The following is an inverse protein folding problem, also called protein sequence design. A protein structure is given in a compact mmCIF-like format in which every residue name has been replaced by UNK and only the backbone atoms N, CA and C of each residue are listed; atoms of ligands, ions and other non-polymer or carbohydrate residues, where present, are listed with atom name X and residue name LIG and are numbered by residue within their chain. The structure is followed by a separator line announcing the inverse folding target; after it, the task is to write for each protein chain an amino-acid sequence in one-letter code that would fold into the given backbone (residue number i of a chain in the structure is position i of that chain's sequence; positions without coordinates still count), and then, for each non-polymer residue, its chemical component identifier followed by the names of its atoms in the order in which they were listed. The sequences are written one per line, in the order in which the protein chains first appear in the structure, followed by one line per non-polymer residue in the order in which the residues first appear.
data_IF_258857861789
#
_entry.id   IF_258857861789
#
_cell.length_a   1.000
_cell.length_b   1.000
_cell.length_c   1.000
_cell.angle_alpha   90.00
_cell.angle_beta   90.00
_cell.angle_gamma   90.00
#
_symmetry.space_group_name_H-M   'P 1'
#
loop_
_entity.id
_entity.type
_entity.pdbx_description
1 polymer ?
#
# COMPACT_ATOMS: atom_id res chain seq x y z
N UNK A 1 10.90 14.88 14.24
CA UNK A 1 10.83 13.33 15.11
C UNK A 1 10.04 12.52 14.49
N UNK A 2 10.58 10.98 14.53
CA UNK A 2 10.00 9.95 14.22
C UNK A 2 8.13 9.58 15.07
N UNK A 3 7.24 9.61 14.26
CA UNK A 3 5.84 9.28 14.79
C UNK A 3 5.27 8.16 14.22
N UNK A 4 4.47 7.14 15.20
CA UNK A 4 3.62 6.18 14.99
C UNK A 4 2.55 6.24 15.64
N UNK A 5 1.03 5.65 15.69
CA UNK A 5 -0.02 5.67 16.35
C UNK A 5 -0.60 4.39 15.69
N UNK A 6 -0.19 3.22 16.90
CA UNK A 6 -0.39 1.61 16.04
C UNK A 6 -1.40 1.12 17.38
N UNK A 7 -2.90 1.16 16.67
CA UNK A 7 -4.07 1.03 17.67
C UNK A 7 -4.79 -0.44 17.17
N UNK A 8 -5.03 -1.31 18.30
CA UNK A 8 -5.89 -1.99 17.47
C UNK A 8 -7.93 -2.00 18.11
N UNK A 9 -8.61 -2.42 17.19
CA UNK A 9 -10.08 -1.93 17.88
C UNK A 9 -10.84 -3.40 17.71
N UNK A 10 -11.90 -3.29 18.00
CA UNK A 10 -12.86 -4.47 18.29
C UNK A 10 -13.18 -4.07 16.95
N UNK A 11 -13.18 -5.50 15.74
CA UNK A 11 -13.89 -4.90 14.71
C UNK A 11 -16.18 -5.55 14.48
N UNK A 12 -16.14 -5.31 15.60
CA UNK A 12 -17.92 -5.45 16.01
C UNK A 12 -18.22 -3.74 16.56
N UNK A 13 -17.77 -3.36 17.12
CA UNK A 13 -17.93 -2.39 18.33
C UNK A 13 -17.26 -0.98 18.06
N UNK A 14 -16.25 -0.76 17.32
CA UNK A 14 -14.92 -0.43 16.98
C UNK A 14 -14.39 0.59 18.51
N UNK A 15 -14.58 -0.22 19.78
CA UNK A 15 -14.11 0.11 20.56
C UNK A 15 -12.21 -0.17 20.56
N UNK A 16 -11.51 0.72 20.80
CA UNK A 16 -10.37 0.65 21.12
C UNK A 16 -9.76 -0.18 22.24
N UNK A 17 -8.97 -1.50 21.61
CA UNK A 17 -8.47 -2.62 22.81
C UNK A 17 -7.46 -2.36 23.47
N UNK A 18 -6.69 -1.88 22.44
CA UNK A 18 -4.94 -1.64 23.19
C UNK A 18 -4.50 -0.39 21.75
N UNK A 19 -3.68 0.53 22.45
CA UNK A 19 -2.84 1.08 21.68
C UNK A 19 -1.58 1.70 21.91
N UNK A 20 -0.64 2.05 21.11
CA UNK A 20 0.60 1.98 21.41
C UNK A 20 1.02 3.48 20.85
N UNK A 21 1.78 4.74 21.17
CA UNK A 21 1.76 5.82 19.99
C UNK A 21 3.18 6.27 20.74
N UNK A 22 4.33 7.24 19.71
CA UNK A 22 5.35 7.73 20.61
C UNK A 22 4.54 9.03 20.67
N UNK A 23 3.11 9.56 20.38
CA UNK A 23 3.27 10.76 21.10
C UNK A 23 1.71 10.73 21.22
N UNK A 24 1.45 10.27 22.89
CA UNK A 24 -0.27 10.27 23.50
C UNK A 24 -0.52 11.58 24.26
N UNK A 25 -1.62 11.91 23.51
CA UNK A 25 -1.82 13.33 23.92
C UNK A 25 -1.40 13.81 23.36
N UNK A 26 -0.82 13.94 22.24
CA UNK A 26 -0.12 15.31 21.24
C UNK A 26 1.47 15.68 22.06
N UNK A 27 1.96 15.17 23.23
CA UNK A 27 2.81 15.14 23.14
C UNK A 27 4.27 14.16 22.73
N UNK A 28 5.30 14.12 22.66
CA UNK A 28 6.29 13.34 22.64
C UNK A 28 6.58 12.72 23.88
N UNK A 29 6.68 10.79 23.59
CA UNK A 29 6.89 10.13 24.62
C UNK A 29 8.19 9.57 24.54
N UNK A 30 9.51 9.99 25.16
CA UNK A 30 10.36 8.98 24.95
C UNK A 30 11.01 7.61 25.59
N UNK A 31 9.62 7.30 26.23
CA UNK A 31 9.51 5.88 26.68
C UNK A 31 8.56 5.23 25.48
N UNK A 32 8.25 5.81 24.47
CA UNK A 32 6.91 4.91 23.53
C UNK A 32 7.74 3.47 23.60
N UNK A 33 7.30 2.74 23.32
CA UNK A 33 7.53 1.54 22.77
C UNK A 33 8.29 1.42 21.17
N UNK A 34 9.38 0.49 21.29
CA UNK A 34 9.81 0.46 20.06
C UNK A 34 8.85 -0.45 18.78
N UNK A 35 8.85 0.09 17.34
CA UNK A 35 7.88 -0.99 16.61
C UNK A 35 8.83 -0.56 15.40
N UNK A 36 8.81 -2.16 15.00
CA UNK A 36 9.26 -2.52 13.60
C UNK A 36 8.20 -2.54 12.85
N UNK A 37 8.37 -2.44 11.55
CA UNK A 37 7.17 -3.00 10.23
C UNK A 37 8.24 -3.03 9.35
N UNK A 38 7.55 -3.85 8.02
CA UNK A 38 7.41 -4.04 6.91
C UNK A 38 6.32 -4.24 6.11
N UNK A 39 5.85 -2.92 5.57
CA UNK A 39 4.67 -3.34 4.54
C UNK A 39 4.11 -2.59 3.22
N UNK A 40 4.35 -3.70 2.56
CA UNK A 40 4.51 -3.92 1.14
C UNK A 40 3.37 -3.82 0.69
N UNK A 41 2.88 -2.99 -0.30
CA UNK A 41 1.30 -2.84 -1.06
C UNK A 41 1.32 -2.60 -2.54
N UNK A 42 1.03 -3.27 -3.02
CA UNK A 42 1.52 -3.34 -4.97
C UNK A 42 -0.01 -3.55 -5.63
N UNK A 43 0.06 -2.67 -6.87
CA UNK A 43 -1.19 -3.19 -7.39
C UNK A 43 -1.13 -4.03 -7.50
N UNK A 44 -2.79 -4.65 -7.62
CA UNK A 44 -3.35 -6.43 -7.69
C UNK A 44 -2.55 -7.46 -8.76
N UNK A 45 -2.14 -7.16 -9.85
CA UNK A 45 -1.11 -8.02 -10.73
C UNK A 45 -0.12 -7.78 -10.39
N UNK A 46 0.43 -7.58 -9.14
CA UNK A 46 1.65 -8.12 -9.09
C UNK A 46 1.68 -8.71 -7.49
N UNK A 47 2.34 -9.42 -7.27
CA UNK A 47 2.83 -10.23 -5.83
C UNK A 47 2.61 -8.96 -4.57
N UNK A 48 1.76 -9.00 -3.33
CA UNK A 48 1.78 -8.34 -2.25
C UNK A 48 2.59 -9.08 -1.58
N UNK A 49 3.17 -8.78 -0.44
CA UNK A 49 3.98 -8.66 1.00
C UNK A 49 3.19 -8.70 1.58
N UNK A 50 3.35 -10.16 2.79
CA UNK A 50 2.44 -9.71 4.03
C UNK A 50 2.94 -8.66 4.86
N UNK A 51 2.06 -7.66 6.00
CA UNK A 51 2.06 -6.70 6.86
C UNK A 51 2.71 -7.14 7.71
N UNK A 52 3.95 -7.10 8.04
CA UNK A 52 4.83 -7.15 9.78
C UNK A 52 4.77 -6.82 10.47
N UNK A 53 4.40 -6.52 11.88
CA UNK A 53 4.44 -5.39 12.58
C UNK A 53 4.35 -6.02 13.91
N UNK A 54 5.86 -5.28 14.55
CA UNK A 54 6.28 -5.83 15.76
C UNK A 54 6.39 -4.93 16.87
N UNK A 55 6.08 -4.79 18.02
CA UNK A 55 5.93 -4.19 19.12
C UNK A 55 7.35 -5.06 20.03
N UNK A 56 7.95 -3.75 20.39
CA UNK A 56 9.12 -4.64 21.11
C UNK A 56 9.26 -4.13 22.72
N UNK A 57 9.35 -4.54 23.83
CA UNK A 57 9.03 -3.83 25.37
C UNK A 57 7.92 -3.70 25.83
N UNK A 58 6.59 -4.94 24.85
CA UNK A 58 5.30 -5.12 25.75
C UNK A 58 5.28 -5.65 27.16
N UNK A 59 4.37 -5.40 27.52
CA UNK A 59 3.88 -6.04 28.78
C UNK A 59 3.57 -7.65 29.05
N UNK A 60 4.09 -8.15 30.10
CA UNK A 60 3.78 -9.70 29.93
C UNK A 60 2.47 -9.79 29.86
N UNK A 61 1.54 -8.94 30.26
CA UNK A 61 -0.14 -9.14 29.56
C UNK A 61 -0.35 -9.29 28.61
N UNK A 62 0.12 -8.04 27.72
CA UNK A 62 -0.20 -8.12 26.07
C UNK A 62 0.80 -9.22 25.37
N UNK A 63 1.48 -9.74 26.35
CA UNK A 63 2.54 -10.91 25.51
C UNK A 63 1.34 -12.31 26.04
N UNK A 64 0.70 -12.60 26.93
CA UNK A 64 -0.22 -13.94 27.43
C UNK A 64 -1.21 -13.88 26.73
N UNK A 65 -1.73 -12.37 26.14
CA UNK A 65 -2.96 -12.28 25.97
C UNK A 65 -2.53 -11.85 24.12
N UNK A 66 -1.80 -12.05 23.07
CA UNK A 66 -1.59 -11.96 21.84
C UNK A 66 -2.24 -12.96 20.88
N UNK A 67 -2.63 -13.82 21.27
CA UNK A 67 -3.65 -15.08 20.49
C UNK A 67 -5.28 -13.89 20.62
N UNK A 68 -5.49 -13.66 21.38
CA UNK A 68 -6.84 -13.01 21.37
C UNK A 68 -6.96 -12.17 20.24
N UNK A 69 -5.72 -11.26 20.21
CA UNK A 69 -5.63 -10.66 18.78
C UNK A 69 -6.33 -10.69 17.50
N UNK A 70 -5.89 -12.20 16.99
CA UNK A 70 -5.98 -12.69 15.71
C UNK A 70 -7.32 -13.08 15.64
N UNK A 71 -7.53 -13.42 14.04
CA UNK A 71 -8.75 -14.77 13.98
C UNK A 71 -8.43 -15.64 13.83
N UNK A 72 -9.74 -16.61 14.82
CA UNK A 72 -9.82 -17.46 15.19
C UNK A 72 -10.90 -18.79 14.57
N UNK A 73 -10.02 -19.70 13.91
CA UNK A 73 -11.45 -20.55 13.35
C UNK A 73 -12.04 -21.24 14.56
N UNK A 74 -13.27 -20.92 14.24
CA UNK A 74 -14.65 -21.89 15.86
C UNK A 74 -14.92 -23.57 15.02
N UNK A 75 -14.48 -24.17 15.84
CA UNK A 75 -15.02 -25.58 15.44
C UNK A 75 -16.01 -26.07 14.39
N UNK A 76 -16.79 -25.09 14.02
CA UNK A 76 -17.50 -24.90 12.80
C UNK A 76 -17.14 -24.53 11.65
N UNK A 77 -15.76 -24.05 11.15
CA UNK A 77 -14.88 -23.66 10.13
C UNK A 77 -15.20 -21.81 10.49
N UNK A 78 -16.12 -21.49 10.82
CA UNK A 78 -16.25 -19.91 11.41
C UNK A 78 -15.15 -19.28 11.46
N UNK A 79 -14.83 -18.57 11.06
CA UNK A 79 -13.78 -17.42 11.35
C UNK A 79 -14.42 -16.47 12.48
N UNK A 80 -14.12 -16.19 13.70
CA UNK A 80 -14.39 -15.30 14.61
C UNK A 80 -13.11 -14.05 14.34
N UNK A 81 -13.77 -13.07 14.00
CA UNK A 81 -13.11 -11.86 14.15
C UNK A 81 -11.70 -11.26 14.87
N UNK A 82 -10.50 -11.15 14.81
CA UNK A 82 -9.73 -10.51 15.12
C UNK A 82 -9.89 -9.33 15.28
N UNK A 83 -8.91 -8.49 16.09
CA UNK A 83 -8.54 -7.62 16.14
C UNK A 83 -8.61 -6.42 14.62
N UNK A 84 -8.90 -5.08 14.16
CA UNK A 84 -8.78 -4.42 13.36
C UNK A 84 -7.29 -3.39 13.60
N UNK A 85 -6.03 -3.78 13.05
CA UNK A 85 -5.11 -3.08 13.42
C UNK A 85 -5.19 -1.81 12.28
N UNK A 86 -4.83 -0.17 13.26
CA UNK A 86 -4.61 0.84 12.21
C UNK A 86 -3.45 1.13 12.57
N UNK A 87 -1.84 1.34 12.00
CA UNK A 87 -0.94 2.27 11.89
C UNK A 87 -1.05 3.25 11.13
N UNK A 88 -0.88 4.15 11.83
CA UNK A 88 -0.57 5.48 11.29
C UNK A 88 0.90 6.14 11.31
N UNK A 89 1.85 6.36 10.49
CA UNK A 89 3.20 6.78 11.03
C UNK A 89 3.29 8.38 9.93
N UNK A 90 4.56 8.52 9.90
CA UNK A 90 5.15 9.81 9.35
C UNK A 90 6.33 10.36 10.17
N UNK A 91 6.61 11.77 10.24
CA UNK A 91 7.60 12.79 10.45
C UNK A 91 6.51 13.56 11.29
N UNK A 92 6.92 14.07 12.85
CA UNK A 92 5.74 15.19 13.76
C UNK A 92 7.09 16.25 13.69
N UNK A 93 6.07 17.52 13.95
CA UNK A 93 7.05 18.34 14.50
C UNK A 93 8.42 18.19 15.26
N UNK A 94 9.47 19.33 15.34
CA UNK A 94 10.87 19.38 15.94
C UNK A 94 11.96 18.65 15.11
N UNK A 95 11.85 18.37 13.51
CA UNK A 95 13.43 18.34 12.61
C UNK A 95 12.63 19.29 11.81
N UNK A 96 13.88 20.11 11.08
CA UNK A 96 13.90 21.23 10.27
C UNK A 96 12.78 20.41 8.82
N UNK A 97 13.54 19.05 8.49
CA UNK A 97 12.52 18.45 7.35
C UNK A 97 11.30 17.73 7.68
N UNK A 98 10.80 17.85 8.99
CA UNK A 98 9.34 16.94 9.10
C UNK A 98 8.72 17.83 8.17
N UNK A 99 7.16 17.41 8.09
CA UNK A 99 6.08 18.17 7.44
C UNK A 99 4.97 16.75 7.86
N UNK A 100 4.34 17.46 8.99
CA UNK A 100 3.38 16.73 9.78
C UNK A 100 1.81 16.49 8.80
N UNK A 101 1.91 17.22 7.72
CA UNK A 101 0.94 16.74 6.54
C UNK A 101 0.93 15.42 6.00
N UNK A 102 2.18 15.16 5.79
CA UNK A 102 2.86 13.82 5.14
C UNK A 102 2.25 12.43 6.03
N UNK A 103 2.18 12.76 7.12
CA UNK A 103 1.95 11.22 8.33
C UNK A 103 0.73 11.54 7.86
N UNK A 104 0.00 10.02 8.24
CA UNK A 104 -1.08 9.12 7.34
C UNK A 104 -1.18 7.80 8.11
N UNK A 105 -2.20 7.31 7.70
CA UNK A 105 -1.98 5.85 7.53
C UNK A 105 -1.63 5.27 6.78
N UNK A 106 -0.39 3.82 7.62
CA UNK A 106 -0.10 3.32 6.98
C UNK A 106 -0.06 2.08 6.15
N UNK A 107 -0.98 1.35 7.14
CA UNK A 107 -2.26 0.35 7.06
C UNK A 107 -3.32 0.12 7.85
N UNK A 108 -4.55 -0.38 7.90
CA UNK A 108 -5.75 -0.31 7.98
C UNK A 108 -5.60 -2.13 7.93
N UNK A 109 -6.00 -2.65 8.33
CA UNK A 109 -6.20 -4.52 8.04
C UNK A 109 -6.86 -5.27 9.26
N UNK A 110 -7.35 -6.62 9.48
CA UNK A 110 -7.43 -7.69 10.65
C UNK A 110 -6.19 -7.88 10.52
N UNK A 111 -5.66 -8.33 11.95
CA UNK A 111 -4.64 -9.20 12.68
C UNK A 111 -5.49 -10.78 12.52
N UNK A 112 -4.37 -11.58 11.63
CA UNK A 112 -4.51 -12.54 11.13
C UNK A 112 -4.03 -13.71 12.07
N UNK A 113 -2.94 -13.09 12.06
CA UNK A 113 -1.86 -13.78 13.42
C UNK A 113 -1.50 -12.74 13.97
N UNK A 114 -1.46 -13.73 15.36
CA UNK A 114 -0.39 -12.67 16.23
C UNK A 114 0.43 -13.38 17.43
N UNK A 115 1.41 -13.16 17.99
CA UNK A 115 2.18 -14.06 18.45
C UNK A 115 2.55 -13.21 19.83
N UNK A 116 3.20 -13.82 20.44
CA UNK A 116 4.39 -13.13 21.63
C UNK A 116 5.65 -13.90 21.51
N UNK A 117 6.58 -13.44 21.67
CA UNK A 117 7.92 -13.80 22.06
C UNK A 117 8.92 -13.31 23.21
N UNK A 118 9.40 -14.26 24.23
CA UNK A 118 10.34 -13.37 25.33
C UNK A 118 11.44 -14.08 25.08
N UNK A 119 12.45 -13.26 24.74
CA UNK A 119 13.58 -13.85 24.64
C UNK A 119 14.97 -12.66 25.35
N UNK A 120 15.03 -13.91 26.15
CA UNK A 120 16.17 -13.01 27.46
C UNK A 120 15.62 -12.01 28.07
N UNK A 121 15.74 -10.55 28.25
CA UNK A 121 15.02 -9.47 28.80
C UNK A 121 13.96 -8.82 27.55
N UNK A 122 13.89 -9.24 26.49
CA UNK A 122 13.28 -8.58 25.92
C UNK A 122 11.79 -9.08 25.50
N UNK A 123 10.41 -8.54 25.31
CA UNK A 123 9.15 -9.21 25.30
C UNK A 123 8.68 -8.52 23.77
N UNK A 124 8.43 -9.25 22.66
CA UNK A 124 8.09 -8.61 21.54
C UNK A 124 6.61 -9.12 21.37
N UNK A 125 5.89 -8.48 20.60
CA UNK A 125 4.58 -9.10 20.28
C UNK A 125 4.40 -8.37 18.87
N UNK A 126 4.31 -9.43 18.08
CA UNK A 126 4.29 -9.59 16.56
C UNK A 126 3.04 -9.85 16.04
N UNK A 127 2.55 -9.25 14.77
CA UNK A 127 1.19 -9.18 14.13
C UNK A 127 1.57 -9.41 12.57
N UNK A 128 0.66 -10.05 12.10
CA UNK A 128 0.59 -10.30 10.61
C UNK A 128 -0.83 -9.89 10.38
N UNK A 129 -0.60 -8.70 9.43
CA UNK A 129 -2.12 -7.97 9.61
C UNK A 129 -2.29 -8.20 7.50
N UNK A 130 -3.58 -8.69 7.11
CA UNK A 130 -4.17 -8.68 5.94
C UNK A 130 -5.24 -7.75 5.91
N UNK A 131 -5.63 -7.65 4.59
CA UNK A 131 -6.53 -6.36 4.20
C UNK A 131 -7.71 -6.97 4.38
N UNK A 132 -8.78 -6.09 5.39
CA UNK A 132 -10.22 -6.88 6.17
C UNK A 132 -10.69 -8.07 5.24
N UNK A 133 -11.06 -7.46 3.41
CA UNK A 133 -12.02 -7.87 2.81
C UNK A 133 -10.83 -9.55 2.31
N UNK A 134 -9.65 -9.80 2.99
CA UNK A 134 -9.41 -11.25 2.90
C UNK A 134 -9.69 -12.41 4.22
N UNK A 135 -10.27 -11.54 5.10
CA UNK A 135 -10.41 -12.03 6.21
C UNK A 135 -11.45 -13.31 5.85
N UNK A 136 -12.28 -13.01 5.40
CA UNK A 136 -13.29 -13.95 5.41
C UNK A 136 -13.26 -15.10 3.55
N UNK A 137 -12.00 -15.54 3.63
CA UNK A 137 -12.00 -16.03 2.39
C UNK A 137 -12.07 -15.18 1.34
N UNK A 138 -11.23 -14.88 0.33
CA UNK A 138 -11.74 -14.56 -0.96
C UNK A 138 -12.83 -14.49 -1.54
N UNK A 139 -13.97 -14.05 -1.96
CA UNK A 139 -14.82 -14.63 -2.72
C UNK A 139 -14.89 -16.23 -3.54
N UNK A 140 -13.68 -16.66 -4.28
CA UNK A 140 -13.43 -17.80 -4.72
C UNK A 140 -14.51 -17.56 -5.81
N UNK A 141 -15.05 -16.61 -6.28
CA UNK A 141 -16.02 -16.65 -7.36
C UNK A 141 -16.63 -14.89 -7.63
N UNK A 142 -15.62 -14.45 -8.10
CA UNK A 142 -15.74 -13.35 -8.64
C UNK A 142 -16.22 -13.40 -10.25
N UNK A 143 -17.55 -12.93 -10.71
CA UNK A 143 -18.03 -12.98 -11.73
C UNK A 143 -18.36 -11.26 -12.84
N UNK A 144 -17.05 -11.73 -13.99
CA UNK A 144 -17.46 -10.41 -14.52
C UNK A 144 -18.15 -10.54 -15.61
N UNK A 145 -19.23 -9.68 -16.01
CA UNK A 145 -19.98 -9.79 -17.33
C UNK A 145 -19.62 -8.19 -17.98
N UNK A 146 -19.29 -7.78 -19.00
CA UNK A 146 -18.91 -6.75 -19.70
C UNK A 146 -19.66 -7.06 -21.13
N UNK A 147 -20.71 -6.17 -21.18
CA UNK A 147 -21.82 -6.35 -22.27
C UNK A 147 -21.19 -4.99 -23.09
N UNK A 148 -21.57 -5.39 -24.60
CA UNK A 148 -21.54 -4.36 -25.44
C UNK A 148 -22.39 -3.02 -25.60
N UNK A 149 -21.67 -1.96 -25.21
CA UNK A 149 -21.99 -0.38 -25.52
C UNK A 149 -22.08 -0.65 -23.31
N UNK A 150 -21.56 -0.99 -23.06
CA UNK A 150 -21.33 -0.81 -21.18
C UNK A 150 -20.20 -0.11 -20.45
N UNK A 151 -19.89 0.78 -20.12
CA UNK A 151 -18.94 1.45 -19.34
C UNK A 151 -18.24 0.20 -18.79
N UNK A 152 -17.05 0.22 -18.76
CA UNK A 152 -16.03 -0.78 -18.11
C UNK A 152 -16.00 0.04 -16.81
N UNK A 153 -16.79 0.99 -15.99
CA UNK A 153 -16.51 1.29 -14.66
C UNK A 153 -17.39 0.51 -14.34
N UNK A 154 -18.64 0.47 -15.00
CA UNK A 154 -19.91 0.23 -14.62
C UNK A 154 -20.10 -1.33 -14.08
N UNK A 155 -19.15 -1.98 -15.06
CA UNK A 155 -19.08 -3.29 -14.93
C UNK A 155 -18.41 -3.47 -13.82
N UNK A 156 -17.59 -3.06 -13.53
CA UNK A 156 -16.40 -3.07 -12.50
C UNK A 156 -16.71 -3.28 -11.30
N UNK A 157 -17.51 -1.54 -10.90
CA UNK A 157 -18.25 -1.82 -10.17
C UNK A 157 -19.56 -2.52 -9.53
N UNK A 158 -20.32 -3.40 -10.41
CA UNK A 158 -21.18 -4.23 -10.06
C UNK A 158 -20.30 -5.57 -9.47
N UNK A 159 -19.25 -6.20 -10.48
CA UNK A 159 -18.55 -6.84 -10.25
C UNK A 159 -17.71 -7.12 -8.63
N UNK A 160 -17.27 -5.75 -8.62
CA UNK A 160 -16.57 -6.36 -7.02
C UNK A 160 -17.33 -5.26 -5.70
N UNK A 161 -18.92 -4.87 -6.56
CA UNK A 161 -19.88 -4.57 -5.10
C UNK A 161 -20.38 -5.84 -4.50
N UNK A 162 -20.74 -6.90 -5.53
CA UNK A 162 -21.10 -7.76 -5.86
C UNK A 162 -20.23 -8.92 -4.88
N UNK A 163 -19.10 -9.00 -5.13
CA UNK A 163 -17.82 -9.43 -4.39
C UNK A 163 -17.46 -9.31 -3.07
N UNK A 164 -17.29 -8.37 -3.36
CA UNK A 164 -17.15 -7.48 -1.86
C UNK A 164 -17.55 -6.09 -1.34
N UNK A 165 -19.09 -6.85 -0.82
CA UNK A 165 -20.01 -5.76 -0.33
C UNK A 165 -19.56 -5.14 0.75
N UNK A 166 -18.62 -5.31 1.53
CA UNK A 166 -17.97 -4.42 2.58
C UNK A 166 -16.99 -3.55 2.18
N UNK A 167 -16.47 -3.63 0.93
CA UNK A 167 -15.09 -2.47 1.01
C UNK A 167 -15.64 -1.86 -0.33
N UNK A 168 -15.66 -0.28 0.21
CA UNK A 168 -15.92 1.08 0.16
C UNK A 168 -14.64 1.24 -1.96
N UNK A 169 -15.33 1.22 -2.77
CA UNK A 169 -14.78 1.31 -4.60
C UNK A 169 -14.51 2.52 -4.71
N UNK A 170 -13.47 2.92 -4.84
CA UNK A 170 -13.14 4.27 -5.81
C UNK A 170 -12.49 3.72 -7.34
N UNK A 171 -13.29 4.46 -8.41
CA UNK A 171 -13.33 4.00 -9.74
C UNK A 171 -12.48 4.81 -10.30
N UNK A 172 -11.78 5.13 -11.12
CA UNK A 172 -10.96 6.58 -11.38
C UNK A 172 -10.37 5.92 -12.90
N UNK A 173 -11.05 5.84 -13.90
CA UNK A 173 -10.66 4.93 -15.02
C UNK A 173 -11.83 5.55 -16.20
N UNK A 174 -10.61 5.67 -17.48
CA UNK A 174 -10.91 6.70 -18.37
C UNK A 174 -12.88 6.02 -19.03
N UNK A 175 -13.41 6.92 -18.99
CA UNK A 175 -14.70 7.01 -19.79
C UNK A 175 -15.13 6.27 -21.15
N UNK A 176 -13.82 5.81 -22.09
CA UNK A 176 -14.04 5.66 -23.13
C UNK A 176 -13.99 4.78 -23.08
N UNK A 177 -13.45 3.61 -22.22
CA UNK A 177 -13.81 2.35 -22.20
C UNK A 177 -14.65 1.61 -21.83
N UNK A 178 -15.37 1.51 -23.42
CA UNK A 178 -16.98 1.18 -23.57
C UNK A 178 -16.50 -0.38 -24.38
N UNK A 179 -17.47 -1.26 -24.13
CA UNK A 179 -17.42 -2.83 -24.73
C UNK A 179 -17.54 -2.45 -26.18
N UNK A 180 -17.02 -3.35 -26.96
CA UNK A 180 -17.00 -3.78 -28.43
C UNK A 180 -17.69 -4.72 -28.41
N UNK A 181 -17.76 -5.87 -27.67
CA UNK A 181 -18.07 -7.05 -27.96
C UNK A 181 -17.82 -7.43 -26.11
N UNK A 182 -18.84 -8.29 -25.88
CA UNK A 182 -19.15 -9.22 -24.90
C UNK A 182 -17.95 -9.94 -23.90
N UNK A 183 -17.20 -9.22 -22.79
CA UNK A 183 -16.51 -10.24 -22.11
C UNK A 183 -17.24 -10.99 -20.48
N UNK A 184 -16.79 -12.31 -20.40
CA UNK A 184 -17.55 -13.02 -19.45
C UNK A 184 -16.54 -13.88 -19.18
N UNK A 185 -16.16 -13.85 -17.83
CA UNK A 185 -15.17 -14.34 -16.92
C UNK A 185 -15.09 -14.58 -15.49
N UNK A 186 -14.54 -15.52 -14.92
CA UNK A 186 -15.02 -16.07 -13.60
C UNK A 186 -13.12 -15.94 -13.35
N UNK A 187 -13.29 -15.36 -11.83
CA UNK A 187 -11.91 -15.48 -11.30
C UNK A 187 -12.12 -15.70 -9.97
N UNK A 188 -11.04 -16.85 -9.14
CA UNK A 188 -11.12 -16.68 -7.88
C UNK A 188 -10.54 -16.38 -6.82
N UNK A 189 -9.76 -14.88 -7.63
CA UNK A 189 -8.71 -14.08 -6.54
C UNK A 189 -9.11 -12.98 -7.15
N UNK A 190 -8.87 -11.64 -6.42
CA UNK A 190 -8.51 -10.31 -6.93
C UNK A 190 -7.35 -10.02 -7.65
N UNK A 191 -6.16 -11.04 -7.44
CA UNK A 191 -5.69 -10.69 -8.27
C UNK A 191 -5.39 -11.41 -9.98
N UNK A 192 -6.14 -12.22 -9.88
CA UNK A 192 -6.61 -12.74 -10.91
C UNK A 192 -7.42 -11.99 -11.75
N UNK A 193 -8.34 -11.45 -11.35
CA UNK A 193 -9.65 -10.09 -12.51
C UNK A 193 -8.68 -9.14 -12.14
N UNK A 194 -7.88 -8.62 -11.45
CA UNK A 194 -7.00 -7.36 -11.50
C UNK A 194 -6.19 -7.62 -13.13
N UNK A 195 -5.67 -8.67 -12.96
CA UNK A 195 -4.66 -8.99 -14.22
C UNK A 195 -5.53 -9.07 -15.66
N UNK A 196 -6.47 -9.88 -15.67
CA UNK A 196 -7.37 -9.86 -16.70
C UNK A 196 -7.81 -8.75 -17.58
N UNK A 197 -8.29 -8.04 -16.10
CA UNK A 197 -8.66 -6.22 -16.31
C UNK A 197 -7.55 -5.66 -17.33
N UNK A 198 -6.33 -5.28 -16.81
CA UNK A 198 -5.31 -4.84 -17.03
C UNK A 198 -5.09 -5.39 -18.65
N UNK A 199 -4.80 -6.73 -18.50
CA UNK A 199 -4.78 -7.36 -19.90
C UNK A 199 -5.48 -7.51 -21.10
N UNK A 200 -6.76 -7.03 -20.78
CA UNK A 200 -8.14 -6.96 -21.67
C UNK A 200 -8.05 -5.48 -22.31
N UNK A 201 -7.79 -4.39 -21.02
CA UNK A 201 -7.60 -3.14 -21.04
C UNK A 201 -6.16 -2.26 -22.09
N UNK A 202 -5.28 -3.17 -22.00
CA UNK A 202 -4.26 -2.65 -22.42
C UNK A 202 -4.01 -2.44 -23.74
N UNK A 203 -3.62 -1.22 -24.30
CA UNK A 203 -3.32 -0.92 -25.95
C UNK A 203 -4.99 -0.40 -25.98
N UNK A 204 -6.06 -0.15 -25.65
CA UNK A 204 -7.56 -0.58 -26.02
C UNK A 204 -7.54 1.16 -26.29
N UNK A 205 -7.06 2.40 -25.22
CA UNK A 205 -7.11 3.65 -26.06
C UNK A 205 -5.94 4.26 -26.76
N UNK A 206 -4.72 4.15 -26.54
CA UNK A 206 -3.52 4.56 -27.25
C UNK A 206 -2.68 2.98 -27.70
N UNK A 207 -1.93 2.86 -28.18
CA UNK A 207 -0.75 1.83 -28.46
C UNK A 207 -0.03 1.87 -27.09
N UNK A 208 0.40 2.85 -26.22
CA UNK A 208 0.92 3.36 -25.00
C UNK A 208 -0.04 3.15 -23.98
N UNK A 209 -1.41 2.97 -23.97
CA UNK A 209 -1.91 2.68 -22.60
C UNK A 209 -1.69 1.64 -22.26
N UNK A 210 -1.21 1.66 -20.89
CA UNK A 210 -0.95 0.83 -19.96
C UNK A 210 -1.94 0.05 -19.47
N UNK A 211 -2.93 0.37 -19.12
CA UNK A 211 -4.50 -0.57 -19.18
C UNK A 211 -5.06 0.31 -17.62
N UNK A 212 -5.77 -0.86 -17.20
CA UNK A 212 -6.81 -0.34 -15.77
C UNK A 212 -5.83 -1.06 -15.21
N UNK A 213 -5.35 -0.66 -14.01
CA UNK A 213 -5.20 -1.68 -12.39
C UNK A 213 -5.96 -1.24 -11.71
N UNK A 214 -5.57 -2.50 -10.33
CA UNK A 214 -6.60 -2.48 -9.46
C UNK A 214 -5.44 -2.17 -8.19
N UNK A 215 -5.75 -1.73 -7.37
CA UNK A 215 -5.25 -2.21 -5.48
C UNK A 215 -6.36 -2.53 -4.29
N UNK A 216 -6.00 -3.26 -3.63
CA UNK A 216 -6.60 -3.14 -2.31
C UNK A 216 -5.31 -2.44 -1.21
N UNK A 217 -6.30 -0.64 -0.80
CA UNK A 217 -4.96 -0.28 0.40
C UNK A 217 -5.85 0.21 0.86
N UNK A 218 -5.19 -0.21 2.52
CA UNK A 218 -6.05 0.57 3.86
C UNK A 218 -7.23 0.06 4.07
N UNK A 219 -8.54 -0.11 3.13
CA UNK A 219 -9.60 -0.43 2.87
C UNK A 219 -10.62 -0.11 1.95
N UNK A 220 -10.11 0.37 0.77
CA UNK A 220 -10.88 0.56 -0.22
C UNK A 220 -10.02 -0.45 -1.47
N UNK A 221 -10.83 -0.71 -2.27
CA UNK A 221 -10.41 -1.01 -3.55
C UNK A 221 -10.63 0.00 -4.67
N UNK A 222 -9.29 -0.10 -5.23
CA UNK A 222 -9.34 1.40 -6.23
C UNK A 222 -8.60 0.74 -7.20
N UNK A 223 -9.77 1.41 -8.41
CA UNK A 223 -9.54 0.93 -9.87
C UNK A 223 -8.99 2.04 -10.59
N UNK A 224 -7.76 2.06 -11.18
CA UNK A 224 -7.59 3.48 -11.83
C UNK A 224 -7.04 3.04 -13.36
N UNK A 225 -6.50 4.15 -14.03
CA UNK A 225 -5.66 4.40 -15.17
C UNK A 225 -4.68 5.41 -15.33
N UNK A 226 -3.83 5.98 -16.20
CA UNK A 226 -3.55 6.60 -16.51
C UNK A 226 -3.81 8.18 -17.04
N UNK A 227 -5.24 8.43 -17.51
CA UNK A 227 -5.90 8.81 -18.34
C UNK A 227 -6.37 9.91 -17.04
N UNK A 228 -6.76 9.50 -16.02
CA UNK A 228 -7.40 10.36 -14.94
C UNK A 228 -6.82 11.12 -14.46
N UNK A 229 -6.71 12.69 -14.19
CA UNK A 229 -6.02 13.46 -13.47
C UNK A 229 -6.23 13.70 -11.50
N UNK A 230 -5.73 12.58 -11.34
CA UNK A 230 -5.48 12.69 -9.49
C UNK A 230 -4.53 13.09 -9.51
N UNK A 231 -4.99 13.81 -8.11
CA UNK A 231 -4.05 14.60 -7.27
C UNK A 231 -2.25 14.45 -7.94
N UNK A 232 -1.52 15.39 -7.75
CA UNK A 232 -0.27 15.25 -8.50
C UNK A 232 0.46 15.13 -6.81
N UNK A 233 1.53 14.69 -6.46
CA UNK A 233 2.07 14.68 -5.22
C UNK A 233 3.51 15.25 -5.69
N UNK A 234 3.91 16.55 -5.52
CA UNK A 234 4.94 17.61 -5.78
C UNK A 234 6.13 16.65 -4.38
N UNK A 235 6.81 15.83 -4.83
CA UNK A 235 8.44 15.56 -4.05
C UNK A 235 8.87 16.78 -3.80
N UNK A 236 9.80 17.49 -3.06
CA UNK A 236 10.35 17.89 -2.55
C UNK A 236 11.95 17.40 -2.31
N UNK A 237 12.96 18.14 -2.49
CA UNK A 237 14.41 17.79 -2.14
C UNK A 237 14.75 17.23 -0.54
N UNK A 238 13.94 17.79 -0.11
CA UNK A 238 13.82 17.00 1.65
C UNK A 238 12.99 16.26 1.85
N UNK A 239 12.08 15.78 0.87
CA UNK A 239 11.49 14.45 1.18
C UNK A 239 12.65 13.10 0.99
N UNK A 240 13.87 13.32 0.03
CA UNK A 240 14.38 12.28 -0.16
C UNK A 240 15.02 11.52 0.75
N UNK A 241 15.65 10.65 0.28
CA UNK A 241 16.15 9.76 1.48
C UNK A 241 17.11 8.45 0.22
N UNK A 242 18.46 9.51 -0.15
CA UNK A 242 18.90 9.30 -1.17
C UNK A 242 18.33 9.50 -2.93
N UNK A 243 19.15 9.34 -3.89
CA UNK A 243 18.91 9.77 -5.12
C UNK A 243 17.50 8.65 -5.69
N UNK A 244 16.39 8.89 -7.02
CA UNK A 244 15.92 7.72 -7.31
C UNK A 244 16.46 7.17 -8.33
N UNK A 245 16.22 5.87 -8.75
CA UNK A 245 17.34 4.58 -8.81
C UNK A 245 16.33 4.21 -10.27
N UNK A 246 16.52 3.82 -11.14
CA UNK A 246 16.04 3.33 -12.39
C UNK A 246 16.10 1.90 -11.89
N UNK A 247 14.85 0.75 -11.69
CA UNK A 247 14.91 -0.91 -11.24
C UNK A 247 14.61 -1.40 -12.12
N UNK A 248 14.53 -1.32 -12.89
CA UNK A 248 13.77 -2.05 -14.37
C UNK A 248 13.49 -0.59 -15.18
N UNK A 249 13.57 -1.33 -16.57
CA UNK A 249 13.25 -0.28 -18.25
C UNK A 249 12.64 0.62 -18.17
N UNK A 250 10.95 0.48 -16.90
CA UNK A 250 10.53 1.12 -17.06
C UNK A 250 9.93 1.57 -15.34
N UNK A 251 10.51 1.52 -15.26
CA UNK A 251 10.14 1.53 -13.33
C UNK A 251 11.29 1.82 -12.44
N UNK A 252 11.10 3.74 -12.04
CA UNK A 252 11.93 4.10 -11.22
C UNK A 252 11.74 3.69 -9.57
N UNK A 253 12.59 3.59 -8.70
CA UNK A 253 12.56 3.58 -7.49
C UNK A 253 12.90 4.64 -6.75
N UNK A 254 12.32 5.29 -5.72
CA UNK A 254 12.18 6.47 -4.85
C UNK A 254 11.92 5.81 -3.70
N UNK A 255 12.87 6.35 -2.91
CA UNK A 255 12.86 6.47 -1.09
C UNK A 255 12.47 7.70 -0.63
N UNK A 256 11.87 7.91 0.10
CA UNK A 256 11.51 9.75 1.26
C UNK A 256 11.68 9.03 2.68
N UNK A 257 11.91 10.36 3.02
CA UNK A 257 10.96 9.93 4.73
C UNK A 257 9.66 9.17 4.91
N UNK A 258 9.26 8.48 5.90
CA UNK A 258 8.09 7.58 6.17
C UNK A 258 6.93 8.97 5.91
N UNK A 259 6.46 8.62 4.94
CA UNK A 259 4.84 9.17 4.86
C UNK A 259 3.79 8.25 4.50
N UNK A 260 2.79 8.61 5.42
CA UNK A 260 1.52 8.04 4.52
C UNK A 260 0.31 8.82 3.56
N UNK A 261 0.68 9.95 3.33
CA UNK A 261 0.01 10.54 2.36
C UNK A 261 -0.17 10.22 0.62
N UNK A 262 0.69 9.45 0.27
CA UNK A 262 1.30 8.56 -1.06
C UNK A 262 0.71 7.47 -1.02
N UNK A 263 -0.28 7.13 -1.93
CA UNK A 263 -1.03 5.60 -2.01
C UNK A 263 -0.76 4.81 -3.39
N UNK A 264 -0.89 3.60 -3.15
CA UNK A 264 -0.74 3.34 -4.86
C UNK A 264 -1.84 3.69 -5.79
N UNK A 265 -1.47 4.18 -6.94
CA UNK A 265 -2.07 4.88 -8.31
C UNK A 265 -2.03 6.49 -7.85
N UNK A 266 -1.52 6.75 -6.89
CA UNK A 266 -1.17 8.55 -7.32
C UNK A 266 -0.30 8.77 -7.81
N UNK A 267 -0.18 10.24 -8.57
CA UNK A 267 0.79 10.84 -9.07
C UNK A 267 2.12 11.39 -8.36
N UNK A 268 3.24 11.26 -8.61
CA UNK A 268 4.14 11.43 -8.76
C UNK A 268 4.55 12.76 -9.78
N UNK A 269 5.77 13.85 -9.20
CA UNK A 269 6.35 14.71 -9.91
C UNK A 269 7.93 14.84 -9.16
N UNK A 270 8.55 15.39 -9.57
CA UNK A 270 10.15 15.20 -8.88
C UNK A 270 10.33 16.89 -8.88
N UNK A 271 11.24 17.43 -8.59
CA UNK A 271 11.59 18.82 -8.54
C UNK A 271 12.65 18.83 -9.70
N UNK A 272 12.80 20.22 -10.37
CA UNK A 272 13.41 20.35 -11.10
C UNK A 272 15.22 20.19 -11.37
N UNK A 273 15.72 20.31 -10.51
CA UNK A 273 17.12 19.75 -10.07
C UNK A 273 17.26 18.29 -10.61
N UNK A 274 16.27 17.33 -10.30
CA UNK A 274 16.11 15.65 -10.45
C UNK A 274 15.46 15.51 -11.81
N UNK A 275 14.69 16.50 -12.20
CA UNK A 275 14.56 16.34 -13.71
C UNK A 275 15.63 16.43 -15.17
N UNK A 276 16.66 17.11 -14.67
CA UNK A 276 18.13 17.56 -15.34
C UNK A 276 19.37 16.47 -15.27
N UNK A 277 18.68 15.75 -13.92
CA UNK A 277 20.42 14.62 -13.60
C UNK A 277 19.94 13.87 -13.93
N UNK A 278 21.22 12.94 -14.26
CA UNK A 278 21.20 11.83 -14.87
C UNK A 278 20.53 10.12 -13.83
N UNK A 279 19.79 10.03 -14.38
CA UNK A 279 19.19 8.83 -13.15
C UNK A 279 20.75 7.54 -13.08
N UNK A 280 20.14 7.25 -11.70
CA UNK A 280 21.21 5.99 -11.62
C UNK A 280 20.43 4.86 -11.63
N UNK A 281 21.55 3.91 -12.69
CA UNK A 281 20.58 2.91 -13.37
C UNK A 281 21.52 1.67 -12.60
N UNK A 282 20.31 0.71 -11.90
CA UNK A 282 20.80 -0.56 -10.97
C UNK A 282 21.16 -1.14 -12.02
N UNK A 283 22.61 -1.71 -12.56
CA UNK A 283 22.60 -2.88 -13.16
C UNK A 283 22.30 -3.96 -12.68
N UNK A 284 20.94 -4.82 -12.23
CA UNK A 284 21.05 -5.64 -11.59
C UNK A 284 20.66 -6.50 -12.72
N UNK A 285 19.54 -7.03 -13.25
CA UNK A 285 19.06 -7.61 -14.58
C UNK A 285 18.82 -7.08 -15.58
N UNK A 286 19.03 -6.14 -15.55
CA UNK A 286 18.48 -5.25 -17.12
C UNK A 286 19.92 -4.86 -17.84
N UNK A 287 20.64 -5.86 -18.34
CA UNK A 287 21.33 -5.45 -19.71
C UNK A 287 20.87 -4.48 -20.49
N UNK A 288 19.22 -5.27 -20.81
CA UNK A 288 18.68 -4.63 -21.98
C UNK A 288 19.44 -3.14 -22.64
N UNK A 289 19.27 -2.71 -23.51
CA UNK A 289 19.49 -0.66 -23.99
C UNK A 289 18.10 -0.40 -23.67
N UNK A 290 18.12 0.68 -22.81
CA UNK A 290 16.48 1.61 -22.17
C UNK A 290 16.39 2.00 -23.62
N UNK A 291 14.54 1.35 -23.82
CA UNK A 291 14.46 2.48 -24.66
C UNK A 291 14.06 3.78 -24.69
N UNK A 292 14.39 4.10 -23.50
CA UNK A 292 14.05 5.88 -23.57
C UNK A 292 15.77 5.89 -23.33
N UNK A 293 16.54 5.89 -24.29
CA UNK A 293 17.71 6.61 -24.37
C UNK A 293 18.29 7.95 -24.33
N UNK A 294 17.14 8.63 -24.33
CA UNK A 294 17.81 10.17 -23.92
C UNK A 294 16.75 10.42 -22.78
N UNK A 295 15.57 9.41 -21.68
CA UNK A 295 15.62 9.68 -20.61
C UNK A 295 16.32 9.40 -19.52
N UNK A 296 17.15 9.30 -19.42
CA UNK A 296 17.96 9.38 -18.45
C UNK A 296 18.23 10.52 -17.31
N UNK A 297 17.54 11.54 -17.58
CA UNK A 297 16.55 12.51 -16.63
C UNK A 297 15.26 11.94 -16.52
N UNK A 298 15.38 12.43 -14.80
CA UNK A 298 14.02 12.15 -14.08
C UNK A 298 13.15 13.38 -13.99
N UNK A 299 12.52 13.18 -15.63
CA UNK A 299 11.47 14.35 -15.78
C UNK A 299 9.57 13.50 -16.27
N UNK A 300 9.19 14.09 -15.86
CA UNK A 300 7.78 14.15 -16.20
C UNK A 300 6.81 13.57 -15.29
N UNK A 301 5.77 12.83 -15.27
CA UNK A 301 4.68 12.17 -14.24
C UNK A 301 5.26 10.95 -14.50
N UNK A 302 4.95 10.53 -12.82
CA UNK A 302 5.15 9.08 -12.63
C UNK A 302 3.52 8.58 -11.72
N UNK A 303 3.57 7.17 -12.08
CA UNK A 303 2.31 6.97 -11.32
C UNK A 303 2.96 5.52 -10.60
N UNK A 304 2.33 5.76 -9.59
CA UNK A 304 2.80 4.61 -8.31
C UNK A 304 2.06 3.48 -8.41
N UNK A 305 2.95 2.64 -8.62
CA UNK A 305 2.69 1.24 -8.76
C UNK A 305 2.63 0.38 -7.52
N UNK A 306 3.84 0.33 -6.71
CA UNK A 306 3.87 0.04 -5.33
C UNK A 306 4.57 0.70 -4.07
N UNK A 307 4.16 0.55 -2.97
CA UNK A 307 4.48 1.20 -2.06
C UNK A 307 4.75 0.46 -0.71
N UNK A 308 6.56 0.49 -0.17
CA UNK A 308 6.57 -0.26 0.97
C UNK A 308 7.13 0.74 2.01
N UNK A 309 6.25 0.57 3.10
CA UNK A 309 6.86 1.13 4.47
C UNK A 309 7.41 0.63 4.99
N UNK A 310 8.84 1.12 5.53
CA UNK A 310 9.96 0.26 6.54
C UNK A 310 10.28 1.53 7.46
N UNK A 311 10.23 0.52 8.71
CA UNK A 311 10.03 1.35 9.84
C UNK A 311 10.80 0.49 11.18
N UNK A 312 11.81 1.40 12.09
CA UNK A 312 12.18 0.84 13.14
C UNK A 312 12.21 2.03 13.97
N UNK A 313 11.24 2.09 14.77
CA UNK A 313 11.14 3.56 15.90
C UNK A 313 12.32 4.39 16.29
N UNK A 314 13.12 3.08 16.70
CA UNK A 314 14.69 3.17 17.58
C UNK A 314 15.87 3.22 17.06
N UNK A 315 16.22 2.81 15.52
CA UNK A 315 16.99 2.83 14.86
C UNK A 315 17.84 3.70 14.65
N UNK A 316 18.78 4.38 15.04
CA UNK A 316 19.00 5.74 14.32
C UNK A 316 19.48 5.47 13.22
N UNK A 317 19.21 4.67 11.99
CA UNK A 317 19.82 4.54 10.48
C UNK A 317 18.66 5.26 9.78
N UNK A 318 18.98 6.36 8.82
CA UNK A 318 18.22 7.30 8.35
C UNK A 318 17.21 6.12 7.30
N UNK A 319 17.65 5.49 6.42
CA UNK A 319 16.58 3.99 5.99
C UNK A 319 16.42 3.66 6.83
N UNK A 320 15.83 3.75 8.13
CA UNK A 320 15.51 2.64 9.18
C UNK A 320 13.95 3.49 9.24
N UNK A 321 13.51 4.37 8.76
CA UNK A 321 11.99 5.05 8.83
C UNK A 321 11.66 6.03 7.22
N UNK A 322 11.26 5.03 6.48
CA UNK A 322 11.25 5.52 5.02
C UNK A 322 9.78 4.84 4.37
N UNK A 323 9.28 5.54 3.25
CA UNK A 323 8.41 5.08 2.20
C UNK A 323 9.05 4.73 0.45
N UNK A 324 9.01 3.75 0.42
CA UNK A 324 9.58 3.27 -0.59
C UNK A 324 8.67 3.38 -2.17
N UNK A 325 8.73 4.21 -3.04
CA UNK A 325 7.56 4.06 -4.09
C UNK A 325 8.22 3.43 -5.54
N UNK A 326 7.73 2.08 -6.08
CA UNK A 326 7.92 2.02 -7.41
C UNK A 326 7.04 2.57 -8.17
N UNK A 327 7.51 3.38 -9.05
CA UNK A 327 6.48 4.18 -10.06
C UNK A 327 7.35 4.10 -11.85
N UNK A 328 5.56 4.17 -12.54
CA UNK A 328 5.89 4.03 -13.89
C UNK A 328 6.21 5.59 -14.64
N UNK A 329 6.84 5.42 -15.66
CA UNK A 329 6.51 7.18 -16.30
C UNK A 329 4.95 7.43 -16.70
N UNK A 330 4.14 8.15 -16.98
CA UNK A 330 3.08 8.56 -17.38
C UNK A 330 3.20 9.13 -19.08
N UNK A 331 2.83 8.71 -20.23
CA UNK A 331 2.81 9.41 -21.33
C UNK A 331 2.10 10.42 -21.50
#
# INVERSE_FOLDING_TARGET
MRYYDLTLTNPKTGAVIKRWSSMPGGSYDPAALNIMFDMPVSVGDLPTGQHSIIVEGVSLQDLTNAQQYATAINGDGAQSGGAILTLKGGMQAGLPLANPAQAGTLVNGAVFQSWGNWIGTDMALSFLVVPPVFRYNEPGNIVFNWQPGQKLSDAITQTLSTAYPQAPLKIEISPQLVAARPDIGYFSTFSQFAQHIKQLTQGLLSTTYAGVRMTYSTSTIRVFDTTQQTPIALLQFTDFVGQPTWIAQDTIQVKTVLRGDIQVGDFLTFPIGFQNAPGFVQTGQASYPTFYKYQSAIQGKFAVIQVRHVGNFRDPDGNAWVSIFNCVPVS
#
